data_IF_258285614528
#
_entry.id   IF_258285614528
#
_cell.length_a   1.000
_cell.length_b   1.000
_cell.length_c   1.000
_cell.angle_alpha   90.00
_cell.angle_beta   90.00
_cell.angle_gamma   90.00
#
_symmetry.space_group_name_H-M   'P 1'
#
loop_
_entity.id
_entity.type
_entity.pdbx_description
1 polymer ?
#
# COMPACT_ATOMS: atom_id res chain seq x y z
N UNK A 1 -21.09 -24.81 5.54
CA UNK A 1 -20.94 -23.95 5.02
C UNK A 1 -19.13 -23.80 4.88
N UNK A 2 -18.22 -24.96 4.94
CA UNK A 2 -17.08 -24.81 4.59
C UNK A 2 -16.68 -25.49 3.07
N UNK A 3 -17.83 -26.38 2.50
CA UNK A 3 -17.42 -27.27 1.76
C UNK A 3 -17.35 -26.40 0.15
N UNK A 4 -18.45 -25.19 -0.12
CA UNK A 4 -18.32 -24.39 -1.11
C UNK A 4 -17.46 -22.88 -1.33
N UNK A 5 -16.62 -22.98 -0.03
CA UNK A 5 -15.24 -22.06 0.00
C UNK A 5 -14.17 -23.20 -0.88
N UNK A 6 -14.43 -24.47 -0.61
CA UNK A 6 -12.95 -25.05 -1.33
C UNK A 6 -13.01 -25.23 -2.66
N UNK A 7 -14.02 -24.48 -3.42
CA UNK A 7 -13.53 -23.85 -4.65
C UNK A 7 -12.69 -22.71 -5.43
N UNK A 8 -11.76 -22.55 -4.55
CA UNK A 8 -10.87 -21.41 -4.77
C UNK A 8 -9.95 -22.38 -6.01
N UNK A 9 -10.20 -22.04 -7.28
CA UNK A 9 -8.98 -22.27 -8.06
C UNK A 9 -7.60 -22.32 -8.28
N UNK A 10 -6.38 -21.47 -7.04
CA UNK A 10 -5.82 -21.20 -6.76
C UNK A 10 -5.33 -22.08 -6.01
N UNK A 11 -4.47 -22.99 -6.32
CA UNK A 11 -4.43 -24.88 -5.60
C UNK A 11 -2.60 -24.20 -4.89
N UNK A 12 -1.92 -23.23 -5.05
CA UNK A 12 -0.34 -23.22 -4.68
C UNK A 12 -0.48 -22.53 -3.77
N UNK A 13 -0.84 -20.70 -3.88
CA UNK A 13 -0.71 -19.77 -3.33
C UNK A 13 -1.44 -19.08 -3.72
N UNK A 14 -2.02 -18.30 -2.68
CA UNK A 14 -2.99 -17.18 -2.87
C UNK A 14 -3.32 -16.27 -1.68
N UNK A 15 -3.42 -14.94 -2.44
CA UNK A 15 -3.71 -14.07 -1.12
C UNK A 15 -5.28 -13.29 -1.23
N UNK A 16 -5.75 -13.51 0.01
CA UNK A 16 -7.00 -13.23 0.47
C UNK A 16 -7.06 -11.51 0.78
N UNK A 17 -7.50 -10.65 -0.03
CA UNK A 17 -7.88 -9.17 0.63
C UNK A 17 -9.09 -9.15 1.06
N UNK A 18 -9.73 -8.98 2.14
CA UNK A 18 -10.81 -8.59 2.83
C UNK A 18 -11.06 -7.24 2.67
N UNK A 19 -12.43 -7.26 2.03
CA UNK A 19 -12.76 -5.87 1.72
C UNK A 19 -13.38 -5.24 2.87
N UNK A 20 -14.49 -6.42 3.82
CA UNK A 20 -14.76 -5.91 5.05
C UNK A 20 -14.10 -5.05 6.35
N UNK A 21 -12.89 -5.50 5.99
CA UNK A 21 -11.76 -4.89 7.08
C UNK A 21 -11.36 -3.48 6.30
N UNK A 22 -10.83 -3.18 4.61
CA UNK A 22 -11.26 -2.11 4.16
C UNK A 22 -11.73 -1.01 4.67
N UNK A 23 -13.26 -1.05 4.31
CA UNK A 23 -14.47 -0.64 5.55
C UNK A 23 -14.58 -0.20 6.25
N UNK A 24 -13.95 -1.22 7.74
CA UNK A 24 -13.70 -1.15 8.69
C UNK A 24 -12.62 -0.09 9.34
N UNK A 25 -11.19 0.33 8.25
CA UNK A 25 -10.26 0.78 8.06
C UNK A 25 -10.30 2.16 8.01
N UNK A 26 -11.47 2.38 6.52
CA UNK A 26 -11.64 3.65 6.41
C UNK A 26 -12.78 4.26 7.64
N UNK A 27 -13.55 3.46 8.28
CA UNK A 27 -14.53 3.82 9.60
C UNK A 27 -13.55 4.39 10.08
N UNK A 28 -12.87 3.87 11.02
CA UNK A 28 -11.55 4.23 12.28
C UNK A 28 -10.87 5.70 11.27
N UNK A 29 -10.30 5.94 10.08
CA UNK A 29 -9.57 6.61 9.33
C UNK A 29 -10.69 7.97 9.71
N UNK A 30 -11.69 7.80 9.05
CA UNK A 30 -12.92 8.60 9.12
C UNK A 30 -12.88 9.45 10.51
N UNK A 31 -12.92 8.84 11.04
CA UNK A 31 -13.54 8.81 12.95
C UNK A 31 -12.60 9.73 13.41
N UNK A 32 -10.95 9.53 12.83
CA UNK A 32 -9.79 10.20 13.08
C UNK A 32 -9.68 11.71 12.76
N UNK A 33 -10.32 12.08 11.60
CA UNK A 33 -10.38 12.88 10.91
C UNK A 33 -10.78 14.38 11.66
N UNK A 34 -10.14 15.20 11.71
CA UNK A 34 -10.40 16.55 12.00
C UNK A 34 -11.22 17.64 11.15
N UNK A 35 -12.29 18.48 11.40
CA UNK A 35 -12.66 19.43 10.04
C UNK A 35 -13.20 18.41 9.01
N UNK A 36 -13.80 17.62 9.01
CA UNK A 36 -14.17 17.05 7.56
C UNK A 36 -13.02 16.51 6.41
N UNK A 37 -11.96 16.58 7.09
CA UNK A 37 -11.11 16.99 6.42
C UNK A 37 -11.37 15.61 4.91
N UNK A 38 -11.17 15.68 3.66
CA UNK A 38 -11.22 14.79 2.76
C UNK A 38 -10.22 13.56 3.32
N UNK A 39 -10.60 12.26 2.27
CA UNK A 39 -9.82 11.19 2.64
C UNK A 39 -9.17 11.16 0.98
N UNK A 40 -8.13 11.65 0.80
CA UNK A 40 -7.25 11.06 -0.12
C UNK A 40 -6.54 9.09 -0.02
N UNK A 41 -6.77 8.32 -0.81
CA UNK A 41 -6.74 6.98 -0.34
C UNK A 41 -5.45 6.53 -1.47
N UNK A 42 -4.34 6.23 -0.60
CA UNK A 42 -2.96 6.37 -1.28
C UNK A 42 -2.58 4.81 -1.89
N UNK A 43 -3.20 4.37 -3.05
CA UNK A 43 -3.46 3.11 -3.31
C UNK A 43 -1.99 2.40 -4.58
N UNK A 44 -1.32 3.43 -4.71
CA UNK A 44 0.08 3.21 -5.85
C UNK A 44 0.85 1.89 -5.12
N UNK A 45 2.06 1.29 -6.10
CA UNK A 45 2.40 0.40 -5.83
C UNK A 45 1.23 -1.07 -5.85
N UNK A 46 -0.02 -1.13 -7.15
CA UNK A 46 -1.05 -1.47 -7.14
C UNK A 46 -1.45 -1.98 -5.40
N UNK A 47 -1.90 -0.71 -5.07
CA UNK A 47 -2.82 -0.96 -3.66
C UNK A 47 -1.51 -1.76 -2.85
N UNK A 48 -0.49 -1.28 -2.45
CA UNK A 48 0.95 -1.75 -1.86
C UNK A 48 0.55 -3.52 -1.84
N UNK A 49 0.57 -3.91 -3.01
CA UNK A 49 0.91 -5.14 -3.51
C UNK A 49 -0.92 -5.98 -3.30
N UNK A 50 -2.20 -5.31 -3.18
CA UNK A 50 -3.75 -5.70 -2.51
C UNK A 50 -4.69 -5.73 -3.84
N UNK A 51 -4.13 -4.85 -4.75
CA UNK A 51 -4.91 -4.33 -5.97
C UNK A 51 -5.25 -3.33 -6.14
N UNK A 52 -4.77 -2.33 -6.56
CA UNK A 52 -5.75 -1.16 -6.72
C UNK A 52 -6.77 -0.62 -7.09
N UNK A 53 -7.17 -1.33 -8.03
CA UNK A 53 -8.13 -1.32 -8.90
C UNK A 53 -9.35 -1.68 -7.90
N UNK A 54 -9.52 -2.86 -7.39
CA UNK A 54 -10.48 -3.34 -6.85
C UNK A 54 -10.87 -3.05 -5.36
N UNK A 55 -10.11 -2.36 -4.64
CA UNK A 55 -9.73 -1.14 -3.89
C UNK A 55 -10.31 -0.19 -3.82
N UNK A 56 -9.63 0.60 -5.61
CA UNK A 56 -10.52 1.85 -5.59
C UNK A 56 -12.67 1.70 -6.41
N UNK A 57 -12.03 0.33 -6.73
CA UNK A 57 -14.55 0.47 -6.88
C UNK A 57 -14.67 0.30 -5.71
N UNK A 58 -14.15 -0.59 -4.15
CA UNK A 58 -15.06 -0.55 -3.35
C UNK A 58 -15.10 0.93 -2.61
N UNK A 59 -13.92 1.80 -2.64
CA UNK A 59 -14.00 3.43 -2.32
C UNK A 59 -14.69 4.39 -2.70
N UNK A 60 -15.17 3.79 -4.36
CA UNK A 60 -15.57 4.92 -5.22
C UNK A 60 -16.86 5.53 -4.85
N UNK A 61 -17.32 4.85 -4.12
CA UNK A 61 -18.85 5.53 -3.92
C UNK A 61 -19.19 5.95 -2.17
N UNK A 62 -17.43 6.21 -1.54
CA UNK A 62 -17.70 6.67 -0.38
C UNK A 62 -17.50 8.11 0.03
N UNK A 63 -18.63 9.04 0.24
CA UNK A 63 -18.38 9.96 0.19
C UNK A 63 -16.95 11.04 0.84
N UNK A 64 -16.79 10.33 2.10
CA UNK A 64 -15.77 10.60 2.38
C UNK A 64 -13.66 10.59 1.96
N UNK A 65 -13.97 9.70 0.59
CA UNK A 65 -13.06 9.25 -0.27
C UNK A 65 -13.06 10.37 -1.39
N UNK A 66 -12.43 11.30 -1.37
CA UNK A 66 -12.49 12.76 -2.33
C UNK A 66 -11.54 12.25 -3.79
N UNK A 67 -10.68 11.30 -3.59
CA UNK A 67 -9.46 10.63 -4.13
C UNK A 67 -8.63 9.77 -4.06
N UNK A 68 -7.68 9.71 -5.21
CA UNK A 68 -6.74 8.31 -4.97
C UNK A 68 -5.35 9.18 -5.15
N UNK A 69 -4.39 8.75 -4.86
CA UNK A 69 -2.96 8.87 -4.81
C UNK A 69 -2.43 8.11 -5.31
N UNK A 70 -1.21 7.83 -6.32
CA UNK A 70 -0.84 6.79 -7.11
C UNK A 70 0.77 7.41 -6.91
N UNK A 71 1.52 6.61 -7.58
CA UNK A 71 3.29 7.01 -7.93
C UNK A 71 3.25 7.65 -9.44
N UNK A 72 2.59 6.65 -10.14
CA UNK A 72 3.10 6.46 -11.72
C UNK A 72 1.82 7.13 -12.69
N UNK A 73 2.05 7.47 -13.38
CA UNK A 73 0.86 7.88 -14.55
C UNK A 73 -0.04 6.93 -15.03
N UNK A 74 0.76 5.58 -15.07
CA UNK A 74 0.39 4.36 -15.31
C UNK A 74 -0.75 3.79 -14.50
N UNK A 75 -0.27 4.15 -13.48
CA UNK A 75 -1.04 3.92 -12.47
C UNK A 75 -2.42 4.40 -12.41
N UNK A 76 -2.16 5.71 -12.56
CA UNK A 76 -3.34 6.61 -12.75
C UNK A 76 -4.77 6.17 -13.94
N UNK A 77 -3.86 5.74 -15.16
CA UNK A 77 -4.52 5.97 -16.07
C UNK A 77 -5.41 4.34 -15.85
N UNK A 78 -4.41 3.07 -15.33
CA UNK A 78 -5.37 1.86 -15.13
C UNK A 78 -6.25 2.02 -13.90
N UNK A 79 -6.33 2.96 -13.52
CA UNK A 79 -8.09 3.36 -12.56
C UNK A 79 -8.99 4.03 -13.75
N UNK A 80 -8.79 5.00 -14.16
CA UNK A 80 -9.30 6.01 -15.07
C UNK A 80 -10.01 4.75 -16.37
N UNK A 81 -9.10 3.60 -17.01
CA UNK A 81 -9.34 2.94 -17.91
C UNK A 81 -10.78 1.50 -17.02
N UNK A 82 -10.40 1.75 -15.56
CA UNK A 82 -11.17 0.74 -14.72
C UNK A 82 -12.48 1.22 -14.62
N UNK A 83 -12.77 2.23 -15.13
CA UNK A 83 -13.81 3.45 -14.50
C UNK A 83 -14.20 4.05 -13.37
N UNK A 84 -12.86 4.46 -12.91
CA UNK A 84 -13.17 4.88 -11.20
C UNK A 84 -13.09 6.31 -11.71
N UNK A 85 -14.53 6.85 -10.55
CA UNK A 85 -15.08 8.27 -10.91
C UNK A 85 -14.15 9.03 -10.14
N UNK A 86 -13.10 9.06 -9.46
CA UNK A 86 -12.88 9.62 -8.56
C UNK A 86 -11.56 10.48 -9.15
N UNK A 87 -11.19 11.66 -8.93
CA UNK A 87 -9.97 12.12 -9.32
C UNK A 87 -8.37 10.79 -9.00
N UNK A 88 -7.46 10.62 -9.50
CA UNK A 88 -6.17 9.95 -9.67
C UNK A 88 -5.41 10.98 -9.71
N UNK A 89 -4.47 11.54 -8.30
CA UNK A 89 -3.47 12.04 -8.31
C UNK A 89 -2.27 11.22 -8.26
N UNK A 90 -1.02 11.73 -8.81
CA UNK A 90 0.41 11.07 -9.37
C UNK A 90 1.33 12.06 -8.03
N UNK A 91 1.39 11.92 -7.04
CA UNK A 91 2.74 12.23 -6.16
C UNK A 91 3.79 12.62 -6.54
N UNK A 92 3.95 12.01 -7.68
CA UNK A 92 6.02 12.44 -7.88
C UNK A 92 5.95 12.48 -9.12
N UNK A 93 7.27 12.92 -9.73
CA UNK A 93 7.43 13.25 -11.52
C UNK A 93 6.93 12.37 -12.14
N UNK A 94 6.48 13.29 -13.13
CA UNK A 94 5.72 12.29 -14.61
C UNK A 94 6.66 12.71 -15.66
N UNK A 95 6.98 12.16 -16.78
CA UNK A 95 7.13 12.95 -17.63
C UNK A 95 6.58 13.20 -18.83
N UNK A 96 7.19 14.29 -19.31
CA UNK A 96 6.67 15.43 -20.42
C UNK A 96 5.60 13.59 -21.48
N UNK A 97 6.11 13.24 -22.05
CA UNK A 97 5.24 12.28 -22.65
C UNK A 97 3.62 11.69 -22.30
N UNK A 98 4.00 11.85 -20.82
CA UNK A 98 2.29 10.97 -20.66
C UNK A 98 1.27 12.69 -20.39
N UNK A 99 1.76 13.94 -20.66
CA UNK A 99 0.95 14.93 -19.94
C UNK A 99 -0.17 15.31 -20.41
N UNK A 100 -0.32 14.65 -22.05
CA UNK A 100 -1.46 14.85 -23.18
C UNK A 100 -2.18 13.77 -22.55
N UNK A 101 -2.45 12.24 -22.50
CA UNK A 101 -3.13 11.26 -21.96
C UNK A 101 -3.72 11.60 -20.28
N UNK A 102 -2.84 12.07 -19.51
CA UNK A 102 -2.89 12.62 -18.52
C UNK A 102 -4.11 13.92 -18.10
N UNK A 103 -3.96 14.43 -19.30
CA UNK A 103 -4.83 16.08 -19.21
C UNK A 103 -6.48 15.68 -20.15
N UNK A 104 -5.81 14.48 -21.19
CA UNK A 104 -7.38 13.48 -22.06
C UNK A 104 -7.61 13.06 -20.38
N UNK A 105 -7.16 12.04 -19.64
CA UNK A 105 -8.07 11.07 -18.95
C UNK A 105 -8.43 12.15 -17.68
N UNK A 106 -7.91 13.22 -17.13
CA UNK A 106 -8.34 14.26 -16.35
C UNK A 106 -7.84 13.47 -14.93
N UNK A 107 -6.31 13.37 -15.08
CA UNK A 107 -5.61 12.65 -13.90
C UNK A 107 -4.54 13.74 -13.66
N UNK A 108 -4.92 14.16 -12.14
CA UNK A 108 -3.64 15.13 -11.49
C UNK A 108 -2.24 14.81 -11.52
N UNK A 109 -2.00 16.27 -11.63
CA UNK A 109 -0.17 15.84 -12.16
C UNK A 109 0.21 17.18 -10.64
N UNK A 110 1.62 16.27 -10.36
CA UNK A 110 2.26 17.08 -9.11
C UNK A 110 3.53 17.94 -10.01
N UNK A 111 3.32 19.36 -9.75
CA UNK A 111 4.14 20.20 -10.27
C UNK A 111 4.96 21.07 -9.52
N UNK A 112 6.28 21.19 -9.56
CA UNK A 112 7.62 21.74 -9.24
C UNK A 112 8.52 22.22 -9.59
N UNK A 113 8.53 22.71 -10.88
CA UNK A 113 9.34 23.06 -11.56
C UNK A 113 8.87 23.84 -12.43
N UNK A 114 9.59 25.74 -13.07
CA UNK A 114 8.99 26.07 -14.29
C UNK A 114 8.78 25.35 -15.56
N UNK A 115 9.64 24.14 -16.11
CA UNK A 115 9.58 23.37 -17.48
C UNK A 115 8.39 22.89 -17.15
N UNK A 116 8.06 22.20 -16.39
CA UNK A 116 6.93 21.29 -16.02
C UNK A 116 5.49 22.01 -16.15
N UNK A 117 5.46 23.23 -16.01
CA UNK A 117 4.41 24.68 -16.06
C UNK A 117 4.46 24.32 -17.27
N UNK A 118 5.32 24.66 -18.05
CA UNK A 118 5.57 25.21 -19.77
C UNK A 118 4.85 24.09 -20.09
N UNK A 119 5.72 22.66 -19.73
CA UNK A 119 5.01 21.31 -20.91
C UNK A 119 3.96 21.18 -20.07
N UNK A 120 3.53 21.02 -19.37
CA UNK A 120 1.95 20.59 -19.04
C UNK A 120 1.04 21.60 -19.98
N UNK A 121 1.66 22.65 -19.86
CA UNK A 121 0.54 23.87 -20.02
C UNK A 121 0.03 23.95 -21.65
N UNK A 122 1.47 23.32 -22.55
CA UNK A 122 1.35 23.01 -24.07
C UNK A 122 0.52 21.69 -23.91
N UNK A 123 0.67 20.71 -23.30
CA UNK A 123 0.07 19.49 -23.39
C UNK A 123 -1.08 19.18 -22.98
N UNK A 124 -1.80 20.37 -22.22
CA UNK A 124 -3.36 20.21 -22.01
C UNK A 124 -3.90 21.11 -23.23
N UNK A 125 -2.78 22.09 -23.77
CA UNK A 125 -3.59 22.96 -24.86
C UNK A 125 -3.87 22.03 -25.99
N UNK A 126 -2.85 21.30 -26.54
CA UNK A 126 -2.90 20.42 -27.51
C UNK A 126 -3.87 19.05 -26.83
N UNK A 127 -4.59 18.90 -26.18
CA UNK A 127 -5.36 17.85 -25.58
C UNK A 127 -7.05 18.77 -25.66
N UNK A 128 -6.79 19.80 -25.71
CA UNK A 128 -8.41 20.44 -25.77
C UNK A 128 -8.59 20.60 -24.45
N UNK A 129 -8.16 20.28 -23.21
CA UNK A 129 -8.87 19.88 -21.91
C UNK A 129 -7.53 20.71 -20.73
N UNK A 130 -7.66 21.01 -19.59
CA UNK A 130 -7.27 21.51 -18.54
C UNK A 130 -6.59 20.35 -17.78
N UNK A 131 -4.79 20.92 -17.40
CA UNK A 131 -4.60 19.88 -16.79
C UNK A 131 -4.94 20.30 -15.63
N UNK A 132 -5.15 19.40 -14.49
CA UNK A 132 -5.26 19.45 -12.90
C UNK A 132 -4.31 19.37 -12.33
N UNK A 133 -3.60 20.18 -11.20
CA UNK A 133 -2.14 19.98 -11.06
C UNK A 133 -2.40 20.55 -9.68
N UNK A 134 -1.57 19.73 -8.69
CA UNK A 134 -0.86 20.20 -6.98
C UNK A 134 0.20 20.40 -6.95
N UNK A 135 0.16 21.43 -6.78
CA UNK A 135 1.85 22.14 -5.69
C UNK A 135 2.69 21.29 -5.07
N UNK A 136 3.51 20.86 -5.48
CA UNK A 136 4.68 20.20 -4.10
C UNK A 136 5.71 20.95 -3.69
N UNK A 137 5.25 21.16 -2.24
CA UNK A 137 6.21 22.03 -1.28
C UNK A 137 7.24 21.32 -0.79
N UNK A 138 8.63 21.49 -0.81
CA UNK A 138 9.32 20.79 0.12
C UNK A 138 9.75 21.47 1.49
N UNK A 139 9.10 21.16 2.38
CA UNK A 139 9.34 21.43 3.82
C UNK A 139 10.50 20.95 4.81
N UNK A 140 10.77 20.02 4.04
CA UNK A 140 12.53 19.10 4.36
C UNK A 140 12.24 17.94 4.00
N UNK A 141 11.46 17.36 3.73
CA UNK A 141 11.34 15.86 2.81
C UNK A 141 12.90 15.86 1.91
N UNK A 142 13.14 16.93 1.05
CA UNK A 142 14.27 16.68 0.14
C UNK A 142 14.08 15.94 -0.47
N UNK A 143 13.03 15.63 -1.35
CA UNK A 143 12.50 14.61 -2.71
C UNK A 143 12.28 15.50 -3.72
N UNK A 144 11.07 15.72 -3.32
CA UNK A 144 10.73 17.01 -4.88
C UNK A 144 9.47 18.27 -3.88
N UNK A 145 9.55 19.26 -5.39
CA UNK A 145 8.69 20.44 -4.41
C UNK A 145 9.65 21.54 -4.49
N UNK A 146 8.61 22.83 -4.53
CA UNK A 146 8.98 24.26 -4.90
C UNK A 146 9.67 24.43 -2.83
N UNK A 147 10.71 25.56 -3.02
CA UNK A 147 10.86 26.26 -1.64
C UNK A 147 10.01 26.86 -1.06
N UNK A 148 9.44 26.85 0.28
CA UNK A 148 8.38 27.99 1.21
C UNK A 148 8.98 29.24 1.34
N UNK A 149 9.61 29.88 0.40
CA UNK A 149 10.03 31.32 0.56
C UNK A 149 9.43 32.03 -1.05
N UNK A 150 10.21 33.47 -1.52
CA UNK A 150 9.62 34.12 -2.36
C UNK A 150 9.74 33.48 -3.46
N UNK A 151 10.63 32.59 -3.97
CA UNK A 151 10.77 32.24 -5.43
C UNK A 151 9.41 30.96 -5.74
N UNK A 152 9.22 30.26 -4.49
CA UNK A 152 8.38 29.26 -4.45
C UNK A 152 7.01 30.24 -4.35
N UNK A 153 6.68 31.34 -3.53
CA UNK A 153 5.94 32.35 -3.86
C UNK A 153 5.53 32.81 -5.58
N UNK A 154 6.65 33.35 -6.16
CA UNK A 154 6.82 33.52 -7.19
C UNK A 154 6.54 32.12 -8.57
N UNK A 155 6.69 31.20 -7.91
CA UNK A 155 6.64 29.80 -9.14
C UNK A 155 4.58 29.71 -8.98
N UNK A 156 4.46 30.18 -7.43
CA UNK A 156 2.98 29.55 -7.58
C UNK A 156 2.58 30.99 -8.60
N UNK A 157 2.93 32.28 -8.67
CA UNK A 157 2.21 33.20 -9.21
C UNK A 157 2.77 32.72 -10.76
N UNK A 158 3.74 32.58 -11.42
CA UNK A 158 3.31 31.70 -12.67
C UNK A 158 2.49 30.46 -13.10
N UNK A 159 2.58 29.75 -12.09
CA UNK A 159 1.47 28.94 -12.12
C UNK A 159 -0.09 29.28 -12.84
N UNK A 160 -0.33 29.94 -11.68
CA UNK A 160 -1.46 31.02 -12.00
C UNK A 160 -1.86 31.32 -13.48
N UNK A 161 -0.79 32.15 -14.25
CA UNK A 161 -0.87 32.59 -15.21
C UNK A 161 -1.01 31.25 -16.28
N UNK A 162 -0.48 30.21 -15.94
CA UNK A 162 -1.06 29.02 -16.84
C UNK A 162 -1.84 28.74 -17.79
N UNK A 163 -2.96 29.29 -18.80
CA UNK A 163 -4.48 28.89 -18.85
C UNK A 163 -4.60 27.35 -19.28
N UNK A 164 -3.97 26.91 -19.15
CA UNK A 164 -4.52 25.55 -19.08
C UNK A 164 -4.53 24.63 -18.34
N UNK A 165 -3.83 25.09 -17.07
CA UNK A 165 -3.93 24.87 -16.13
C UNK A 165 -4.86 25.01 -15.04
N UNK A 166 -5.52 23.93 -13.99
CA UNK A 166 -5.85 24.10 -13.01
C UNK A 166 -5.64 24.00 -11.70
N UNK A 167 -4.99 24.53 -10.92
CA UNK A 167 -4.61 24.34 -9.32
C UNK A 167 -5.66 23.40 -8.73
N UNK A 168 -5.66 22.52 -8.60
CA UNK A 168 -6.61 21.89 -7.39
C UNK A 168 -5.86 21.66 -6.37
N UNK A 169 -4.74 21.93 -5.65
CA UNK A 169 -3.99 21.90 -4.72
C UNK A 169 -2.77 22.39 -3.88
N UNK A 170 -1.81 21.90 -3.24
CA UNK A 170 -0.57 22.59 -2.47
C UNK A 170 -0.45 21.24 -1.76
N UNK A 171 0.40 20.48 -1.55
CA UNK A 171 1.29 19.55 -0.75
C UNK A 171 2.56 19.79 0.07
N UNK A 172 2.38 19.30 1.11
CA UNK A 172 3.90 18.87 1.69
C UNK A 172 4.13 17.01 1.60
N UNK A 173 5.08 16.60 2.45
CA UNK A 173 5.23 15.76 2.94
C UNK A 173 5.87 15.33 4.27
N UNK A 174 5.51 14.74 5.21
CA UNK A 174 6.26 15.21 6.61
C UNK A 174 7.05 13.43 6.56
N UNK A 175 8.42 14.07 7.24
CA UNK A 175 9.66 13.28 6.78
C UNK A 175 10.06 12.28 8.00
N UNK A 176 9.00 12.67 9.56
CA UNK A 176 9.36 12.04 10.53
C UNK A 176 7.69 11.65 11.17
N UNK A 177 6.78 11.91 10.42
CA UNK A 177 5.40 11.90 11.60
C UNK A 177 5.89 10.74 12.31
N UNK A 178 6.28 9.39 12.07
CA UNK A 178 5.50 8.27 12.64
C UNK A 178 7.12 7.62 13.73
N UNK A 179 7.62 9.00 13.97
CA UNK A 179 8.52 9.12 15.10
C UNK A 179 7.89 9.37 16.21
N UNK A 180 8.44 9.16 16.83
CA UNK A 180 8.07 9.51 18.55
C UNK A 180 8.04 11.07 18.94
N UNK A 181 9.35 11.73 18.10
CA UNK A 181 9.82 12.81 18.04
C UNK A 181 9.42 13.92 17.36
N UNK A 182 7.79 14.24 17.22
CA UNK A 182 7.47 15.10 16.30
C UNK A 182 7.95 16.97 16.06
N UNK A 183 9.33 17.37 16.62
CA UNK A 183 9.78 18.67 16.74
C UNK A 183 10.12 19.21 14.60
N UNK A 184 10.78 17.79 14.36
CA UNK A 184 10.63 17.99 12.62
C UNK A 184 9.33 18.17 12.22
N UNK A 185 8.64 17.39 12.36
CA UNK A 185 7.11 17.57 12.17
C UNK A 185 6.61 18.50 12.23
N UNK A 186 6.45 19.22 13.52
CA UNK A 186 6.24 20.45 13.43
C UNK A 186 6.34 21.96 12.92
N UNK A 187 7.97 21.67 12.62
CA UNK A 187 8.60 22.72 11.67
C UNK A 187 8.32 22.34 10.65
N UNK A 188 8.45 21.59 9.94
CA UNK A 188 7.55 21.41 8.58
C UNK A 188 6.27 22.18 8.10
N UNK A 189 5.36 21.73 9.13
CA UNK A 189 3.64 21.78 9.38
C UNK A 189 3.96 23.65 9.52
N UNK A 190 4.31 24.30 10.46
CA UNK A 190 4.72 25.51 10.37
C UNK A 190 5.67 26.08 8.89
N UNK A 191 6.17 25.60 8.29
CA UNK A 191 6.24 26.24 7.34
C UNK A 191 5.57 26.11 5.96
N UNK A 192 4.76 25.02 6.02
CA UNK A 192 4.19 24.62 5.07
C UNK A 192 2.46 25.45 5.33
N UNK A 193 1.97 25.58 6.42
CA UNK A 193 0.68 26.74 6.65
C UNK A 193 1.37 28.13 6.87
N UNK A 194 2.28 28.35 6.98
CA UNK A 194 2.18 29.81 6.77
C UNK A 194 2.63 30.44 5.19
N UNK A 195 3.51 29.34 4.84
CA UNK A 195 3.37 29.23 3.19
C UNK A 195 2.17 29.40 2.54
N UNK A 196 1.05 29.06 2.38
CA UNK A 196 0.36 28.51 2.25
C UNK A 196 -0.79 29.66 2.52
N UNK A 197 -0.91 30.25 3.72
CA UNK A 197 -1.66 31.13 4.18
C UNK A 197 -0.68 32.45 3.40
N UNK A 198 0.30 32.37 3.31
CA UNK A 198 1.01 33.76 2.00
C UNK A 198 0.42 33.46 0.81
N UNK A 199 0.39 32.38 0.00
CA UNK A 199 -0.20 32.19 -0.98
C UNK A 199 -1.31 32.78 -0.76
N UNK A 200 -2.63 32.19 -0.04
CA UNK A 200 -3.55 33.06 -0.57
C UNK A 200 -3.97 34.45 -0.35
N UNK A 201 -3.33 34.79 0.75
CA UNK A 201 -3.50 36.50 0.93
C UNK A 201 -2.31 37.52 -0.16
N UNK A 202 -0.96 36.89 -0.74
CA UNK A 202 -0.49 38.07 -1.38
C UNK A 202 -0.76 37.67 -2.52
N UNK A 203 -1.38 36.31 -3.58
CA UNK A 203 -1.54 36.01 -4.46
C UNK A 203 -2.88 36.27 -4.74
N UNK A 204 -3.88 36.11 -3.54
CA UNK A 204 -5.07 36.18 -3.95
C UNK A 204 -5.66 35.07 -4.39
N UNK A 205 -5.21 34.01 -4.04
CA UNK A 205 -5.37 32.17 -4.83
C UNK A 205 -5.95 31.72 -3.22
N UNK A 206 -7.19 31.70 -3.74
CA UNK A 206 -8.24 30.30 -3.08
C UNK A 206 -7.15 28.83 -3.25
N UNK A 207 -6.70 28.43 -2.23
CA UNK A 207 -6.68 26.88 -2.31
C UNK A 207 -7.22 25.92 -2.42
N UNK A 208 -8.03 25.49 -3.45
CA UNK A 208 -8.70 24.09 -2.94
C UNK A 208 -8.60 23.01 -2.27
N UNK A 209 -7.79 22.84 -2.13
CA UNK A 209 -7.23 21.62 -1.17
C UNK A 209 -5.74 21.40 -0.55
N UNK A 210 -5.61 21.58 0.62
CA UNK A 210 -4.34 22.16 1.29
C UNK A 210 -4.46 20.31 1.92
N UNK A 211 -2.61 19.30 1.73
CA UNK A 211 -2.73 18.38 2.05
C UNK A 211 -1.48 17.65 2.45
N UNK A 212 -1.07 17.69 4.07
CA UNK A 212 0.33 17.59 4.13
C UNK A 212 0.09 16.60 5.38
N UNK A 213 -0.62 15.88 6.09
CA UNK A 213 -0.77 14.52 6.97
C UNK A 213 -0.63 13.10 5.87
N UNK A 214 0.23 12.61 6.13
CA UNK A 214 0.15 11.28 5.62
C UNK A 214 -0.51 9.67 6.96
N UNK A 215 -0.57 8.80 7.00
CA UNK A 215 -0.55 7.76 8.00
C UNK A 215 -0.46 7.89 9.27
N UNK A 216 0.73 8.41 9.83
CA UNK A 216 1.04 8.78 10.95
C UNK A 216 0.42 9.72 11.25
N UNK A 217 0.43 11.11 10.73
CA UNK A 217 -0.15 12.52 10.95
C UNK A 217 -1.94 12.72 11.35
N UNK A 218 -2.78 11.26 10.52
CA UNK A 218 -3.71 11.21 10.54
C UNK A 218 -4.59 10.18 12.08
N UNK A 219 -3.24 10.12 12.61
CA UNK A 219 -3.39 9.12 14.15
C UNK A 219 -3.36 10.00 15.16
N UNK A 220 -2.07 10.51 15.06
CA UNK A 220 -1.18 11.26 15.85
C UNK A 220 -1.35 12.84 15.73
N UNK A 221 -1.65 13.74 14.88
CA UNK A 221 -1.84 14.89 14.79
C UNK A 221 -2.80 15.61 13.94
N UNK A 222 -3.90 15.37 14.69
CA UNK A 222 -5.15 15.90 14.40
C UNK A 222 -5.33 17.05 14.00
N UNK A 223 -4.52 18.24 14.08
CA UNK A 223 -4.52 19.96 14.26
C UNK A 223 -3.86 20.32 12.65
N UNK A 224 -2.85 19.02 12.31
CA UNK A 224 -2.24 18.92 10.82
C UNK A 224 -3.23 18.04 9.70
N UNK A 225 -4.33 18.40 9.95
CA UNK A 225 -5.50 17.40 8.64
C UNK A 225 -5.64 18.44 7.95
N UNK A 226 -5.73 19.69 7.57
CA UNK A 226 -6.04 20.62 6.65
C UNK A 226 -7.39 20.20 5.73
N UNK A 227 -7.15 20.42 4.90
CA UNK A 227 -8.76 20.08 4.12
C UNK A 227 -8.52 18.84 3.07
N UNK A 228 -7.46 17.92 3.35
CA UNK A 228 -7.66 16.65 3.50
C UNK A 228 -6.64 15.76 4.01
N UNK A 229 -6.53 14.68 4.07
CA UNK A 229 -5.03 13.54 4.70
C UNK A 229 -5.32 12.58 3.58
N UNK A 230 -3.76 11.63 3.35
CA UNK A 230 -3.93 11.26 2.32
C UNK A 230 -3.38 9.80 3.51
N UNK A 231 -4.33 8.97 3.44
CA UNK A 231 -4.19 7.63 4.34
C UNK A 231 -3.58 6.28 3.08
N UNK A 232 -2.75 6.00 3.66
CA UNK A 232 -1.66 4.69 2.92
C UNK A 232 -1.65 3.53 4.07
N UNK A 233 -0.61 3.32 4.89
CA UNK A 233 0.11 1.76 5.34
C UNK A 233 -2.13 1.56 6.35
N UNK A 234 -2.50 2.59 6.80
CA UNK A 234 -3.60 1.85 7.66
C UNK A 234 -5.18 1.72 6.61
N UNK A 235 -4.77 2.11 5.75
CA UNK A 235 -5.94 1.75 4.99
C UNK A 235 -5.74 -0.03 5.18
N UNK A 236 -4.28 -0.41 4.91
CA UNK A 236 -4.20 -1.60 4.89
C UNK A 236 -4.53 -2.76 6.00
N UNK A 237 -4.74 -2.18 7.05
CA UNK A 237 -4.47 -2.30 8.21
C UNK A 237 -3.20 -2.56 9.04
N UNK A 238 -2.21 -2.04 8.82
CA UNK A 238 -0.85 -1.84 9.22
C UNK A 238 -0.66 -0.86 9.81
N UNK A 239 0.23 -0.76 10.71
CA UNK A 239 1.12 0.54 11.13
C UNK A 239 2.00 1.14 10.75
N UNK A 240 2.22 2.40 10.95
CA UNK A 240 3.16 3.47 10.26
C UNK A 240 4.15 2.97 11.06
N UNK A 241 4.87 3.06 12.34
CA UNK A 241 5.93 2.33 12.72
C UNK A 241 5.29 2.07 13.89
N UNK A 242 6.33 1.06 14.77
CA UNK A 242 6.56 0.61 16.14
C UNK A 242 6.20 2.14 17.09
N UNK A 243 6.64 3.50 16.92
CA UNK A 243 6.14 4.34 17.93
C UNK A 243 5.00 5.28 17.51
N UNK A 244 4.07 4.83 16.75
CA UNK A 244 2.98 5.63 16.38
C UNK A 244 2.36 5.02 17.36
N UNK A 245 1.29 5.59 18.19
CA UNK A 245 0.68 5.22 19.53
C UNK A 245 -0.65 4.57 18.46
N UNK A 246 -1.24 3.48 19.06
CA UNK A 246 -2.18 2.25 18.97
C UNK A 246 -3.46 2.71 19.53
N UNK A 247 -3.73 3.59 20.65
CA UNK A 247 -4.49 4.07 21.39
C UNK A 247 -5.66 4.50 20.53
N UNK A 248 -6.93 4.35 20.81
CA UNK A 248 -8.40 4.61 19.94
C UNK A 248 -8.78 4.25 19.02
N UNK A 249 -7.67 3.39 18.38
CA UNK A 249 -8.06 2.64 16.87
C UNK A 249 -7.62 1.23 16.75
N UNK A 250 -8.65 0.66 15.99
CA UNK A 250 -8.13 -0.58 15.59
C UNK A 250 -8.22 -0.90 14.36
N UNK A 251 -7.01 -1.16 13.56
CA UNK A 251 -7.15 -1.17 12.23
C UNK A 251 -7.02 -3.11 12.61
N UNK A 252 -7.60 -3.23 11.00
CA UNK A 252 -7.61 -4.53 10.50
C UNK A 252 -6.92 -4.81 9.41
N UNK A 253 -6.02 -6.09 9.37
CA UNK A 253 -5.02 -6.29 8.37
C UNK A 253 -5.76 -6.76 6.89
N UNK A 254 -5.94 -5.66 5.78
CA UNK A 254 -6.52 -6.88 4.79
C UNK A 254 -5.82 -8.19 3.85
N UNK A 255 -4.57 -8.51 3.89
CA UNK A 255 -4.52 -9.49 3.36
C UNK A 255 -3.89 -10.39 4.25
N UNK A 256 -4.17 -11.66 4.05
CA UNK A 256 -3.17 -12.76 4.38
C UNK A 256 -2.96 -13.80 3.10
N UNK A 257 -1.92 -14.45 3.66
CA UNK A 257 -1.22 -15.06 2.65
C UNK A 257 -1.02 -16.53 2.71
N UNK A 258 -1.80 -17.31 1.61
CA UNK A 258 -2.18 -19.11 1.95
C UNK A 258 -1.39 -19.54 0.88
N UNK A 259 -0.91 -20.82 1.51
CA UNK A 259 -0.58 -21.99 0.48
C UNK A 259 -0.82 -23.29 1.08
N UNK A 260 -0.79 -24.27 -0.06
CA UNK A 260 -1.09 -25.49 0.66
C UNK A 260 0.38 -26.29 0.51
N UNK A 261 0.27 -27.48 1.52
CA UNK A 261 1.34 -28.41 1.52
C UNK A 261 1.80 -29.30 0.64
N UNK A 262 2.73 -29.20 -0.02
CA UNK A 262 2.76 -29.97 -1.53
C UNK A 262 3.49 -31.25 -1.55
N UNK A 263 4.38 -31.71 0.06
CA UNK A 263 4.79 -32.96 -0.07
C UNK A 263 5.01 -33.00 1.61
N UNK A 264 5.00 -34.19 2.22
CA UNK A 264 5.41 -34.40 3.43
C UNK A 264 6.28 -35.55 3.95
N UNK A 265 7.41 -35.75 4.11
CA UNK A 265 8.29 -36.95 4.62
C UNK A 265 9.11 -36.64 6.10
N UNK A 266 9.54 -38.26 6.35
CA UNK A 266 10.14 -37.99 7.07
C UNK A 266 12.13 -38.35 7.03
N UNK A 267 12.48 -37.43 7.85
CA UNK A 267 13.79 -37.51 7.90
C UNK A 267 14.93 -38.24 8.93
N UNK A 268 15.88 -38.93 8.85
CA UNK A 268 16.41 -39.04 9.84
C UNK A 268 17.57 -38.33 10.29
N UNK A 269 17.75 -38.11 11.52
CA UNK A 269 18.87 -37.48 12.04
C UNK A 269 20.25 -37.21 11.35
N UNK A 270 20.73 -35.92 11.37
CA UNK A 270 21.82 -35.65 10.20
C UNK A 270 21.80 -35.32 8.95
N UNK A 271 20.64 -35.57 8.59
CA UNK A 271 20.09 -35.04 7.47
C UNK A 271 20.20 -33.24 7.31
N UNK A 272 21.20 -32.85 5.93
CA UNK A 272 20.88 -31.78 5.41
C UNK A 272 19.78 -30.97 4.45
N UNK A 273 19.07 -29.73 5.21
CA UNK A 273 17.81 -29.69 4.09
C UNK A 273 18.40 -28.38 4.02
N UNK A 274 17.66 -28.00 2.27
CA UNK A 274 17.64 -26.61 1.04
C UNK A 274 18.89 -26.71 1.10
N UNK A 275 19.17 -25.46 -0.20
CA UNK A 275 20.50 -25.16 -0.22
C UNK A 275 22.01 -24.63 0.42
N UNK A 276 22.77 -25.46 0.15
CA UNK A 276 23.77 -25.03 1.40
C UNK A 276 24.05 -25.88 2.53
N UNK A 277 22.95 -26.88 2.88
CA UNK A 277 22.97 -27.56 4.05
C UNK A 277 22.58 -26.59 5.47
N UNK A 278 22.43 -25.36 5.51
CA UNK A 278 22.23 -24.59 6.37
C UNK A 278 21.36 -25.14 7.73
N UNK A 279 20.53 -26.23 7.34
CA UNK A 279 19.79 -26.79 8.52
C UNK A 279 20.23 -28.14 8.63
N UNK A 280 20.72 -28.84 9.78
CA UNK A 280 20.83 -30.57 10.01
C UNK A 280 19.70 -31.13 10.93
N UNK A 281 19.24 -31.78 10.55
CA UNK A 281 18.13 -32.56 11.36
C UNK A 281 19.16 -33.08 12.81
N UNK A 282 18.69 -32.82 14.43
CA UNK A 282 19.30 -33.47 15.38
C UNK A 282 18.85 -34.60 15.45
N UNK A 283 17.70 -34.94 15.39
CA UNK A 283 17.05 -36.07 15.88
C UNK A 283 15.99 -36.09 14.52
N UNK A 284 15.17 -37.54 13.93
CA UNK A 284 14.21 -37.89 13.23
C UNK A 284 12.91 -36.90 13.25
N UNK A 285 12.65 -36.33 11.94
CA UNK A 285 11.44 -35.36 12.10
C UNK A 285 11.18 -35.53 10.64
N UNK A 286 9.69 -34.70 10.93
CA UNK A 286 9.03 -34.94 9.98
C UNK A 286 8.69 -33.40 9.28
N UNK A 287 8.88 -33.65 7.72
CA UNK A 287 9.28 -32.27 7.09
C UNK A 287 8.17 -31.66 6.29
N UNK A 288 7.54 -30.61 6.05
CA UNK A 288 6.58 -30.52 4.92
C UNK A 288 7.43 -29.40 4.01
N UNK A 289 7.27 -29.53 2.71
CA UNK A 289 7.08 -28.27 1.73
C UNK A 289 6.29 -27.55 1.33
N UNK A 290 6.02 -26.27 1.53
CA UNK A 290 5.80 -25.21 0.92
C UNK A 290 5.71 -24.76 -0.36
N UNK A 291 5.08 -24.40 -1.42
CA UNK A 291 5.35 -24.38 -2.90
C UNK A 291 5.59 -23.07 -3.00
N UNK A 292 5.95 -21.99 -2.13
CA UNK A 292 6.15 -20.72 -1.89
C UNK A 292 7.81 -20.24 -1.77
N UNK A 293 8.33 -19.34 -2.91
CA UNK A 293 9.54 -19.23 -2.64
C UNK A 293 9.47 -17.07 -2.87
N UNK A 294 11.21 -17.43 -2.85
CA UNK A 294 11.20 -15.36 -3.15
C UNK A 294 10.67 -15.35 -4.63
N UNK A 295 10.86 -15.50 -5.33
CA UNK A 295 10.25 -15.48 -6.86
C UNK A 295 8.38 -15.22 -6.58
N UNK A 296 7.75 -15.54 -5.81
CA UNK A 296 6.49 -14.63 -4.98
C UNK A 296 6.62 -13.88 -3.95
N UNK A 297 7.78 -13.08 -4.19
CA UNK A 297 7.96 -11.81 -3.18
C UNK A 297 8.20 -12.78 -1.85
N UNK A 298 8.28 -13.90 -1.50
CA UNK A 298 8.21 -14.26 0.34
C UNK A 298 9.97 -14.46 0.19
N UNK A 299 9.93 -13.76 1.69
CA UNK A 299 11.48 -12.96 1.72
C UNK A 299 12.38 -14.11 2.16
N UNK A 300 13.54 -14.49 1.51
CA UNK A 300 14.57 -15.44 1.25
C UNK A 300 15.23 -14.83 2.85
N UNK A 301 14.95 -13.86 3.26
CA UNK A 301 15.77 -13.38 5.20
C UNK A 301 15.25 -14.20 6.05
N UNK A 302 13.89 -14.75 5.49
CA UNK A 302 13.15 -15.56 6.87
C UNK A 302 13.84 -17.24 7.01
N UNK A 303 15.11 -17.49 6.18
CA UNK A 303 15.42 -18.59 5.93
C UNK A 303 15.77 -19.05 7.46
N UNK A 304 15.91 -20.40 7.71
CA UNK A 304 15.88 -20.62 9.26
C UNK A 304 15.54 -19.89 10.85
N UNK A 305 14.30 -18.81 10.59
CA UNK A 305 13.90 -17.71 11.11
C UNK A 305 12.43 -17.41 11.55
N UNK A 306 11.83 -17.65 9.69
CA UNK A 306 10.46 -18.02 9.93
C UNK A 306 9.82 -19.02 10.21
N UNK A 307 8.38 -18.40 10.66
CA UNK A 307 7.25 -19.68 10.93
C UNK A 307 6.40 -19.65 9.40
N UNK A 308 5.39 -20.60 9.63
CA UNK A 308 4.09 -20.85 8.81
C UNK A 308 3.20 -21.11 9.94
N UNK A 309 1.89 -21.38 9.89
CA UNK A 309 0.61 -21.51 10.78
C UNK A 309 0.35 -23.42 9.77
N UNK A 310 0.18 -23.75 10.80
CA UNK A 310 -0.35 -25.30 9.96
C UNK A 310 -1.23 -25.62 11.58
N UNK A 311 -2.49 -25.69 10.85
CA UNK A 311 -3.74 -26.28 12.08
C UNK A 311 -3.76 -26.03 13.21
N UNK A 312 -3.47 -24.55 13.18
CA UNK A 312 -3.55 -23.65 14.39
C UNK A 312 -2.38 -23.53 15.28
N UNK A 313 -1.38 -24.26 14.47
CA UNK A 313 0.32 -24.22 14.96
C UNK A 313 1.53 -23.27 14.19
N UNK A 314 2.55 -23.15 14.97
CA UNK A 314 3.48 -22.79 14.49
C UNK A 314 4.54 -23.42 13.60
N UNK A 315 4.74 -24.28 12.41
CA UNK A 315 6.05 -24.39 11.96
C UNK A 315 7.08 -23.63 11.20
N UNK A 316 8.46 -23.94 12.13
CA UNK A 316 9.61 -22.77 11.80
C UNK A 316 10.16 -24.00 10.57
N UNK A 317 10.62 -22.41 9.61
CA UNK A 317 10.88 -22.50 8.11
C UNK A 317 12.46 -23.24 8.75
N UNK A 318 12.99 -24.57 7.50
CA UNK A 318 13.97 -25.18 8.09
C UNK A 318 14.81 -24.90 6.68
N UNK A 319 16.17 -25.06 6.99
CA UNK A 319 17.15 -24.09 5.85
C UNK A 319 16.99 -22.90 5.21
N UNK A 320 17.26 -23.13 3.72
CA UNK A 320 17.01 -21.55 2.90
C UNK A 320 15.75 -21.70 2.36
N UNK A 321 14.78 -20.24 2.39
CA UNK A 321 14.06 -20.11 1.57
C UNK A 321 13.82 -19.96 0.02
N UNK A 322 13.82 -21.05 -0.98
CA UNK A 322 14.17 -21.40 -2.15
C UNK A 322 13.50 -19.97 -3.16
N UNK A 323 13.64 -20.44 -4.61
CA UNK A 323 12.95 -19.81 -5.13
C UNK A 323 11.65 -19.86 -5.00
N UNK A 324 11.14 -21.27 -5.19
CA UNK A 324 9.66 -21.50 -5.54
C UNK A 324 9.36 -22.43 -4.41
N UNK A 325 9.60 -22.71 -3.51
CA UNK A 325 9.68 -23.86 -2.58
C UNK A 325 10.29 -23.33 -0.84
N UNK A 326 9.82 -24.08 0.33
CA UNK A 326 10.95 -24.30 1.60
C UNK A 326 10.45 -24.91 2.21
N UNK A 327 11.42 -25.29 3.29
CA UNK A 327 10.58 -26.72 4.08
C UNK A 327 10.19 -26.02 5.94
N UNK A 328 9.26 -26.73 6.15
CA UNK A 328 9.12 -26.62 7.42
C UNK A 328 8.98 -27.72 8.30
N UNK A 329 9.28 -27.27 9.73
CA UNK A 329 8.98 -28.56 10.92
C UNK A 329 7.64 -28.95 11.50
N UNK A 330 6.88 -29.90 10.56
CA UNK A 330 5.69 -30.45 10.98
C UNK A 330 6.00 -31.70 12.03
N UNK A 331 7.13 -31.98 12.77
CA UNK A 331 6.75 -32.43 13.91
C UNK A 331 6.10 -32.66 14.97
N UNK A 332 5.69 -31.88 15.30
CA UNK A 332 4.55 -31.22 16.10
C UNK A 332 3.46 -31.07 15.91
N UNK A 333 3.03 -31.44 14.57
CA UNK A 333 1.78 -31.49 14.03
C UNK A 333 1.58 -33.00 13.42
N UNK A 334 1.27 -33.75 13.99
CA UNK A 334 1.00 -34.79 13.40
C UNK A 334 -0.20 -35.09 12.66
N UNK A 335 -1.47 -34.50 12.73
CA UNK A 335 -2.70 -34.11 11.86
C UNK A 335 -2.32 -33.99 10.78
N UNK A 336 -1.02 -33.08 10.06
CA UNK A 336 -0.52 -32.32 8.84
C UNK A 336 -0.71 -33.59 7.78
N UNK A 337 -1.33 -32.80 6.46
CA UNK A 337 -1.59 -33.41 5.30
C UNK A 337 -1.18 -32.96 4.27
N UNK A 338 -0.56 -33.70 2.96
CA UNK A 338 -0.67 -33.04 2.12
C UNK A 338 -1.95 -32.22 1.43
N UNK A 339 -2.20 -31.04 1.01
CA UNK A 339 -2.87 -30.35 0.30
C UNK A 339 -3.58 -29.47 1.34
N UNK A 340 -3.07 -29.37 2.70
CA UNK A 340 -3.69 -29.10 3.98
C UNK A 340 -3.11 -27.41 4.14
N UNK A 341 -3.91 -26.60 4.37
CA UNK A 341 -3.36 -24.93 4.55
C UNK A 341 -2.47 -24.73 5.24
N UNK A 342 -1.59 -23.89 4.74
CA UNK A 342 -0.36 -22.83 5.35
C UNK A 342 -0.52 -21.84 5.21
N UNK A 343 -0.64 -20.93 6.45
CA UNK A 343 -0.82 -19.72 6.47
C UNK A 343 0.30 -19.05 6.64
N UNK A 344 1.04 -17.92 5.84
CA UNK A 344 2.16 -17.48 5.51
C UNK A 344 2.32 -16.03 6.50
N UNK A 345 1.10 -15.49 6.03
CA UNK A 345 0.75 -14.01 6.88
C UNK A 345 -0.95 -14.34 6.97
N UNK A 346 -1.46 -13.57 8.04
CA UNK A 346 -2.61 -13.61 8.57
C UNK A 346 -2.79 -14.75 10.12
N UNK A 347 -4.34 -14.94 10.19
CA UNK A 347 -4.39 -15.56 11.45
C UNK A 347 -4.83 -17.73 11.29
N UNK A 348 -4.46 -18.32 11.68
CA UNK A 348 -4.89 -19.75 11.78
C UNK A 348 -5.30 -20.13 13.35
N UNK A 349 -6.46 -20.05 14.01
CA UNK A 349 -7.20 -20.73 15.01
C UNK A 349 -6.52 -19.37 15.73
N UNK A 350 -5.90 -19.38 16.87
CA UNK A 350 -5.53 -18.69 17.90
C UNK A 350 -3.62 -17.62 17.71
N UNK A 351 -3.38 -18.31 16.44
CA UNK A 351 -2.04 -17.87 16.29
C UNK A 351 -2.04 -16.66 15.11
N UNK A 352 -1.70 -15.79 15.27
CA UNK A 352 -1.46 -14.78 13.77
C UNK A 352 0.27 -14.54 13.05
N UNK A 353 0.28 -14.52 12.23
CA UNK A 353 1.95 -13.89 11.22
C UNK A 353 1.62 -12.92 10.75
N UNK A 354 2.07 -11.51 11.31
CA UNK A 354 1.62 -10.28 10.86
C UNK A 354 2.96 -9.91 10.00
N UNK A 355 2.46 -9.09 9.20
CA UNK A 355 3.18 -8.63 7.69
C UNK A 355 4.76 -7.94 8.80
N UNK A 356 4.18 -7.63 9.85
CA UNK A 356 5.37 -6.46 10.48
C UNK A 356 6.35 -7.85 11.08
N UNK A 357 6.15 -8.88 11.65
CA UNK A 357 6.67 -9.67 11.82
C UNK A 357 7.29 -10.35 10.75
N UNK A 358 6.99 -10.68 9.98
CA UNK A 358 8.12 -10.80 8.43
C UNK A 358 8.72 -10.14 8.22
N UNK A 359 8.60 -8.89 8.08
CA UNK A 359 9.49 -7.71 7.95
C UNK A 359 10.37 -7.74 8.93
N UNK A 360 10.61 -7.30 10.14
CA UNK A 360 11.34 -7.71 11.15
C UNK A 360 12.07 -8.95 11.16
N UNK A 361 11.61 -10.21 11.07
CA UNK A 361 12.28 -11.42 11.00
C UNK A 361 12.97 -11.61 9.51
N UNK A 362 12.52 -10.61 8.64
CA UNK A 362 13.15 -11.14 7.45
C UNK A 362 14.45 -9.84 7.48
N UNK A 363 14.48 -9.11 7.62
CA UNK A 363 15.05 -7.45 7.96
C UNK A 363 14.64 -7.02 6.42
N UNK A 364 13.56 -6.76 6.33
CA UNK A 364 12.69 -5.68 5.59
C UNK A 364 11.33 -5.02 6.42
N UNK A 365 11.21 -3.82 5.73
CA UNK A 365 10.35 -2.68 6.48
C UNK A 365 9.09 -3.42 6.01
N UNK A 366 7.39 -3.68 6.82
CA UNK A 366 6.13 -4.18 6.38
C UNK A 366 5.80 -3.40 5.30
N UNK A 367 5.98 -2.47 4.73
CA UNK A 367 5.27 -1.64 3.48
C UNK A 367 6.46 -2.31 2.66
N UNK A 368 7.78 -2.79 2.41
CA UNK A 368 8.12 -3.32 1.48
C UNK A 368 7.85 -4.56 1.29
N UNK A 369 7.44 -5.68 2.69
CA UNK A 369 7.00 -6.82 2.39
C UNK A 369 5.86 -6.94 2.01
N UNK A 370 4.68 -5.94 1.96
CA UNK A 370 3.50 -5.85 1.44
C UNK A 370 3.39 -5.60 -0.10
N UNK A 371 4.34 -4.77 -0.68
CA UNK A 371 4.85 -4.47 -1.87
C UNK A 371 5.25 -5.68 -2.67
N UNK A 372 5.98 -6.26 -2.19
CA UNK A 372 7.06 -7.25 -2.79
C UNK A 372 6.40 -8.81 -3.50
N UNK A 373 5.23 -8.66 -2.73
CA UNK A 373 4.04 -9.87 -2.88
C UNK A 373 4.28 -9.91 -4.72
N UNK A 374 4.25 -10.47 -5.09
CA UNK A 374 4.39 -10.78 -7.24
C UNK A 374 3.41 -11.03 -7.32
N UNK A 375 3.22 -10.93 -8.97
CA UNK A 375 1.95 -10.88 -9.98
C UNK A 375 1.41 -12.21 -10.08
N UNK A 376 2.72 -13.22 -9.74
CA UNK A 376 2.40 -14.72 -9.53
C UNK A 376 1.75 -15.23 -8.43
N UNK A 377 1.52 -14.48 -7.53
CA UNK A 377 0.11 -14.86 -6.13
C UNK A 377 -1.04 -14.08 -6.83
N UNK A 378 -2.21 -15.20 -7.17
CA UNK A 378 -3.28 -14.07 -7.25
C UNK A 378 -4.15 -13.60 -6.04
N UNK A 379 -4.89 -12.54 -6.21
CA UNK A 379 -5.49 -12.15 -5.22
C UNK A 379 -6.98 -12.71 -5.54
N UNK A 380 -7.50 -12.74 -4.09
CA UNK A 380 -8.93 -13.11 -4.25
C UNK A 380 -9.45 -12.26 -3.07
N UNK A 381 -10.45 -11.65 -3.61
CA UNK A 381 -11.28 -10.94 -2.87
C UNK A 381 -12.50 -11.05 -2.21
N UNK A 382 -12.98 -11.10 -0.88
CA UNK A 382 -14.16 -11.35 0.35
C UNK A 382 -14.54 -10.33 0.41
N UNK A 383 -15.85 -10.59 0.37
CA UNK A 383 -16.60 -9.58 1.35
C UNK A 383 -18.14 -10.41 1.77
N UNK A 384 -18.53 -9.66 3.12
CA UNK A 384 -19.36 -10.97 3.44
C UNK A 384 -19.39 -11.79 3.26
N UNK A 385 -18.32 -12.74 3.95
CA UNK A 385 -17.40 -13.81 3.88
C UNK A 385 -17.67 -15.01 2.67
N UNK A 386 -17.70 -14.02 1.10
CA UNK A 386 -17.69 -14.70 0.25
C UNK A 386 -16.88 -14.35 -0.61
N UNK A 387 -16.30 -15.02 -1.80
CA UNK A 387 -15.56 -14.87 -2.71
C UNK A 387 -16.17 -13.88 -3.69
N UNK A 388 -15.97 -12.68 -4.38
CA UNK A 388 -16.53 -11.62 -5.03
C UNK A 388 -15.51 -11.28 -6.06
N UNK A 389 -14.56 -11.39 -6.04
CA UNK A 389 -13.49 -11.15 -7.44
C UNK A 389 -12.42 -12.35 -6.98
N UNK A 390 -11.46 -12.36 -8.30
CA UNK A 390 -10.31 -13.35 -8.21
C UNK A 390 -9.74 -12.51 -9.63
N UNK A 391 -8.36 -11.98 -9.16
CA UNK A 391 -7.66 -11.46 -10.25
C UNK A 391 -6.03 -11.89 -10.13
N UNK A 392 -5.12 -12.63 -11.04
CA UNK A 392 -4.08 -13.18 -11.47
C UNK A 392 -3.71 -13.09 -12.88
N UNK A 393 -1.97 -13.08 -12.99
CA UNK A 393 -1.08 -12.77 -14.00
C UNK A 393 -1.62 -13.83 -14.83
N UNK A 394 -1.75 -14.72 -14.72
CA UNK A 394 -2.06 -15.88 -16.13
C UNK A 394 -3.87 -15.86 -16.55
N UNK A 395 -4.56 -15.34 -16.02
CA UNK A 395 -5.94 -15.49 -15.83
C UNK A 395 -6.78 -14.15 -16.21
N UNK A 396 -7.69 -14.04 -17.09
CA UNK A 396 -8.15 -13.01 -17.00
C UNK A 396 -8.98 -12.05 -15.80
N UNK A 397 -9.55 -11.56 -15.20
CA UNK A 397 -10.48 -11.28 -13.96
C UNK A 397 -11.30 -11.95 -14.34
N UNK A 398 -11.62 -12.72 -12.80
CA UNK A 398 -12.97 -13.19 -12.96
C UNK A 398 -13.90 -12.50 -11.58
N UNK A 399 -14.99 -11.89 -12.51
CA UNK A 399 -16.29 -11.44 -10.99
C UNK A 399 -16.97 -12.91 -10.50
N UNK A 400 -17.53 -12.95 -9.41
CA UNK A 400 -18.65 -13.84 -9.15
C UNK A 400 -19.45 -12.75 -8.65
N UNK A 401 -20.56 -13.08 -9.10
CA UNK A 401 -21.46 -12.32 -8.80
C UNK A 401 -23.01 -12.82 -7.96
#
# INVERSE_FOLDING_TARGET
>A
MCEEMIKNPYRRVWACVNLDALHDNLRQIAACRKNDAGIIAVIKADGYGHGAVMLAREMDEIPEVIGYAVATEEEAVLLADAGIKKPAMVLGYTFPEAYEEMALRGVHATVFTDQMLEDMNRAAQKAGKKMHVHIAVDTGMSRIGIRPDDEGLSFVARAMQCPNLSIEGIFTHFATADEADKSRTNVQYEKFSSFTDRVEKELFLKIPLRHCSNSASILELPDMHMDAVRAGIILYGMWPSDEVKRDGIVLEPLLSLKSRIAYIKELDAGQEISYGGTFCTANPMRVATIPVGYADGYPRGLSNKGDVLIAGKRARILGRVCMDQFMVDVTKIPEAKVGDIATLIGTDGIETITMEEIGDRSGRFNYETACCLGKRIPRVYEKGGKIVCTRDYFHEEKLFF
#
